data_IF_918189425054
#
_entry.id   IF_918189425054
#
_cell.length_a   1.000
_cell.length_b   1.000
_cell.length_c   1.000
_cell.angle_alpha   90.00
_cell.angle_beta   90.00
_cell.angle_gamma   90.00
#
_symmetry.space_group_name_H-M   'P 1'
#
loop_
_entity.id
_entity.type
_entity.pdbx_description
1 polymer ?
#
# COMPACT_ATOMS: atom_id res chain seq x y z
N UNK A 1 -39.43 -63.58 -20.25
CA UNK A 1 -40.28 -62.93 -19.41
C UNK A 1 -39.61 -62.64 -18.26
N UNK A 2 -38.64 -61.62 -18.18
CA UNK A 2 -38.80 -60.29 -17.36
C UNK A 2 -38.83 -60.40 -15.95
N UNK A 3 -37.95 -59.85 -15.48
CA UNK A 3 -37.59 -58.77 -14.37
C UNK A 3 -36.39 -58.55 -13.31
N UNK A 4 -34.71 -58.14 -14.02
CA UNK A 4 -34.95 -57.08 -13.04
C UNK A 4 -34.15 -57.12 -11.60
N UNK A 5 -32.76 -57.40 -11.54
CA UNK A 5 -32.30 -57.28 -10.04
C UNK A 5 -31.21 -55.27 -10.33
N UNK A 6 -32.77 -54.66 -9.73
CA UNK A 6 -31.74 -53.09 -9.02
C UNK A 6 -30.38 -52.83 -8.45
N UNK A 7 -29.26 -52.40 -9.58
CA UNK A 7 -28.37 -52.35 -8.76
C UNK A 7 -28.11 -51.45 -8.57
N UNK A 8 -28.08 -51.22 -6.81
CA UNK A 8 -27.84 -49.60 -6.35
C UNK A 8 -26.80 -48.58 -6.39
N UNK A 9 -25.91 -48.14 -7.62
CA UNK A 9 -24.53 -47.57 -8.12
C UNK A 9 -25.10 -46.75 -6.55
N UNK A 10 -24.19 -46.86 -5.43
CA UNK A 10 -24.13 -45.71 -4.01
C UNK A 10 -23.05 -45.12 -4.84
N UNK A 11 -23.32 -43.52 -5.79
CA UNK A 11 -22.04 -42.60 -5.93
C UNK A 11 -22.01 -41.78 -4.80
N UNK A 12 -20.43 -42.50 -4.27
CA UNK A 12 -19.89 -41.62 -3.35
C UNK A 12 -19.54 -40.01 -4.02
N UNK A 13 -20.19 -39.23 -3.53
CA UNK A 13 -20.03 -37.70 -3.51
C UNK A 13 -18.63 -37.31 -2.96
N UNK A 14 -17.27 -37.10 -4.09
CA UNK A 14 -16.33 -36.69 -3.39
C UNK A 14 -16.67 -35.15 -3.32
N UNK A 15 -16.70 -34.57 -2.08
CA UNK A 15 -16.88 -33.28 -1.86
C UNK A 15 -15.27 -32.89 -2.26
N UNK A 16 -14.72 -31.71 -2.62
CA UNK A 16 -13.60 -31.42 -2.70
C UNK A 16 -12.63 -30.70 -1.85
N UNK A 17 -12.19 -31.35 -0.67
CA UNK A 17 -11.63 -30.00 0.42
C UNK A 17 -11.09 -29.11 -0.25
N UNK A 18 -11.55 -28.07 -0.49
CA UNK A 18 -10.53 -26.85 -1.11
C UNK A 18 -9.76 -26.36 0.34
N UNK A 19 -8.76 -26.77 0.81
CA UNK A 19 -7.95 -26.59 1.67
C UNK A 19 -7.70 -24.64 1.50
N UNK A 20 -8.39 -23.85 1.75
CA UNK A 20 -8.07 -22.57 1.66
C UNK A 20 -6.49 -22.53 2.65
N UNK A 21 -5.73 -22.32 1.89
CA UNK A 21 -4.55 -21.84 3.14
C UNK A 21 -4.85 -19.99 3.19
N UNK A 22 -5.21 -19.96 4.04
CA UNK A 22 -5.38 -18.88 5.08
C UNK A 22 -3.96 -18.68 4.74
N UNK A 23 -3.65 -17.33 3.83
CA UNK A 23 -2.37 -16.49 4.16
C UNK A 23 -2.59 -16.05 5.27
N UNK A 24 -1.48 -16.26 6.84
CA UNK A 24 -1.24 -15.53 7.45
C UNK A 24 -1.54 -13.56 6.94
N UNK A 25 -2.57 -12.98 7.62
CA UNK A 25 -2.40 -11.96 7.50
C UNK A 25 -1.25 -11.34 7.97
N UNK A 26 -0.11 -10.66 7.17
CA UNK A 26 0.61 -9.91 8.52
C UNK A 26 -0.13 -8.72 9.23
N UNK A 27 0.50 -8.46 10.09
CA UNK A 27 -0.36 -7.62 11.09
C UNK A 27 0.12 -6.17 10.43
N UNK A 28 -1.29 -5.29 10.59
CA UNK A 28 -1.40 -3.84 9.96
C UNK A 28 -1.33 -2.95 10.82
N UNK A 29 -0.57 -1.74 10.40
CA UNK A 29 -0.66 -0.84 11.33
C UNK A 29 -1.10 0.77 10.34
N UNK A 30 -2.16 1.24 10.77
CA UNK A 30 -2.54 2.65 10.19
C UNK A 30 -1.81 3.82 10.33
N UNK A 31 -0.89 4.64 9.58
CA UNK A 31 -0.82 6.00 9.45
C UNK A 31 -1.97 6.73 9.75
N UNK A 32 -1.76 7.72 10.82
CA UNK A 32 -2.99 9.07 10.66
C UNK A 32 -1.76 10.12 10.57
N UNK A 33 -0.62 10.59 10.59
CA UNK A 33 0.14 11.66 10.80
C UNK A 33 0.10 12.84 11.84
N UNK A 34 -1.09 12.21 12.59
CA UNK A 34 -1.91 13.94 13.76
C UNK A 34 -0.52 14.10 14.32
N UNK A 35 0.17 14.10 14.94
CA UNK A 35 1.23 15.02 15.75
C UNK A 35 2.33 15.66 14.76
N UNK A 36 3.33 14.27 14.18
CA UNK A 36 4.91 14.50 14.00
C UNK A 36 4.88 13.58 12.65
N UNK A 37 5.72 14.34 11.66
CA UNK A 37 6.35 12.60 10.38
C UNK A 37 6.59 11.52 10.85
N UNK A 38 7.74 11.26 11.86
CA UNK A 38 8.48 10.43 12.41
C UNK A 38 7.60 9.66 12.28
N UNK A 39 8.13 8.43 11.80
CA UNK A 39 7.60 6.91 12.29
C UNK A 39 7.61 6.13 13.82
N UNK A 40 8.88 6.84 14.25
CA UNK A 40 8.78 6.77 16.19
C UNK A 40 7.67 7.30 17.09
N UNK A 41 6.83 7.97 16.58
CA UNK A 41 5.51 8.38 16.91
C UNK A 41 4.67 7.94 17.06
N UNK A 42 4.39 7.22 18.37
CA UNK A 42 3.46 5.88 18.78
C UNK A 42 2.04 6.44 18.39
N UNK A 43 1.87 7.93 18.79
CA UNK A 43 0.41 8.53 18.35
C UNK A 43 -0.23 8.65 17.56
N UNK A 44 0.42 8.62 16.16
CA UNK A 44 0.28 8.50 15.04
C UNK A 44 0.03 7.35 13.98
N UNK A 45 0.57 5.79 14.86
CA UNK A 45 -0.14 4.76 15.06
C UNK A 45 -1.23 4.02 15.39
N UNK A 46 -1.82 3.12 14.54
CA UNK A 46 -3.38 2.75 15.12
C UNK A 46 -3.06 0.80 14.81
N UNK A 47 -3.11 0.14 15.49
CA UNK A 47 -3.21 0.44 17.17
C UNK A 47 -1.82 0.50 17.29
N UNK A 48 -0.76 0.19 16.65
CA UNK A 48 0.57 0.46 17.50
C UNK A 48 1.64 0.40 16.01
N UNK A 49 2.76 1.46 15.55
CA UNK A 49 4.02 1.27 15.58
C UNK A 49 4.18 -0.23 14.52
N UNK A 50 4.16 -0.16 13.61
CA UNK A 50 4.33 -1.26 12.69
C UNK A 50 5.53 -2.31 13.10
N UNK A 51 5.26 -3.35 13.17
CA UNK A 51 6.17 -4.42 13.76
C UNK A 51 6.86 -4.90 12.23
N UNK A 52 8.12 -5.30 12.20
CA UNK A 52 8.71 -5.60 10.97
C UNK A 52 8.50 -6.58 10.01
N UNK A 53 7.59 -6.30 8.98
CA UNK A 53 6.83 -7.39 8.08
C UNK A 53 5.63 -6.96 8.13
N UNK A 54 4.89 -5.87 8.88
CA UNK A 54 3.55 -5.41 9.07
C UNK A 54 3.29 -4.97 7.80
N UNK A 55 1.86 -4.72 7.21
CA UNK A 55 1.29 -3.69 6.51
C UNK A 55 0.90 -2.47 6.84
N UNK A 56 1.23 -1.70 6.15
CA UNK A 56 0.81 -0.34 6.46
C UNK A 56 0.07 0.50 5.48
N UNK A 57 -0.73 0.55 6.00
CA UNK A 57 -2.06 1.71 5.70
C UNK A 57 -2.33 3.10 5.85
N UNK A 58 -1.85 4.14 4.61
CA UNK A 58 -1.87 5.92 5.39
C UNK A 58 -3.40 5.99 5.34
N UNK A 59 -3.61 6.61 6.24
CA UNK A 59 -5.20 6.99 6.79
C UNK A 59 -5.81 7.74 5.45
N UNK A 60 -7.16 8.28 5.27
CA UNK A 60 -7.69 8.94 4.27
C UNK A 60 -8.15 10.46 4.56
N UNK A 61 -7.08 10.86 5.05
CA UNK A 61 -7.31 12.16 4.97
C UNK A 61 -6.80 13.54 4.07
N UNK A 62 -7.79 14.27 3.40
CA UNK A 62 -7.90 14.80 2.76
C UNK A 62 -7.44 15.91 2.88
N UNK A 63 -7.28 16.58 4.30
CA UNK A 63 -7.32 17.87 4.98
C UNK A 63 -5.86 18.15 5.42
N UNK A 64 -5.30 17.49 6.22
CA UNK A 64 -3.88 16.95 6.97
C UNK A 64 -2.66 17.72 5.99
N UNK A 65 -1.98 18.88 6.16
CA UNK A 65 -0.62 19.02 6.19
C UNK A 65 0.25 18.37 6.64
N UNK A 66 -0.17 16.54 6.99
CA UNK A 66 0.67 15.90 8.05
C UNK A 66 0.70 13.93 6.94
N UNK A 67 0.05 14.51 5.52
CA UNK A 67 0.47 13.25 5.04
C UNK A 67 1.88 13.09 4.29
N UNK A 68 2.50 12.97 5.43
CA UNK A 68 4.44 12.54 5.40
C UNK A 68 4.83 11.65 6.23
N UNK A 69 5.73 10.57 6.06
CA UNK A 69 5.81 9.74 6.62
C UNK A 69 7.74 9.41 6.71
N UNK A 70 8.41 10.24 7.51
CA UNK A 70 9.77 10.12 7.51
C UNK A 70 10.44 9.07 8.53
N UNK A 71 11.05 7.90 7.67
CA UNK A 71 11.98 6.81 8.27
C UNK A 71 12.64 7.23 9.09
N UNK A 72 12.74 7.04 10.04
CA UNK A 72 13.63 7.52 11.31
C UNK A 72 14.92 6.71 11.42
N UNK A 73 14.27 5.13 11.39
CA UNK A 73 15.32 4.16 11.49
C UNK A 73 15.09 2.90 10.18
N UNK A 74 15.84 2.22 9.90
CA UNK A 74 15.53 1.37 8.82
C UNK A 74 14.67 0.43 9.07
N UNK A 75 13.68 -0.41 8.42
CA UNK A 75 12.26 -0.97 8.36
C UNK A 75 12.20 -2.02 7.38
N UNK A 76 11.49 -3.26 7.72
CA UNK A 76 10.89 -4.08 6.32
C UNK A 76 8.96 -4.04 6.98
N UNK A 77 8.58 -3.62 5.90
CA UNK A 77 7.58 -3.94 6.22
C UNK A 77 6.56 -4.52 4.66
N UNK A 78 5.52 -5.06 4.86
CA UNK A 78 5.01 -6.65 4.09
C UNK A 78 4.48 -5.73 2.84
N UNK A 79 3.43 -4.13 3.39
CA UNK A 79 3.24 -3.63 2.00
C UNK A 79 2.85 -2.48 2.01
N UNK A 80 2.41 -1.81 1.41
CA UNK A 80 2.08 -0.09 1.96
C UNK A 80 0.78 0.29 0.83
N UNK A 81 -0.09 0.74 1.62
CA UNK A 81 -1.01 1.21 1.13
C UNK A 81 -1.73 2.60 1.30
N UNK A 82 -2.10 3.27 0.20
CA UNK A 82 -2.21 4.57 0.74
C UNK A 82 -4.22 4.64 0.38
N UNK A 83 -4.53 4.81 1.94
CA UNK A 83 -5.43 4.44 2.12
C UNK A 83 -6.84 3.81 1.24
N UNK A 84 -8.35 3.23 1.59
CA UNK A 84 -9.03 2.44 1.13
C UNK A 84 -9.57 2.94 0.74
N UNK A 85 -10.52 4.14 0.42
CA UNK A 85 -11.61 4.47 -0.83
C UNK A 85 -11.34 6.27 -1.43
N UNK A 86 -11.89 6.75 -2.24
CA UNK A 86 -12.16 8.58 -2.18
C UNK A 86 -11.10 9.06 -3.05
N UNK A 87 -11.20 10.07 -3.44
CA UNK A 87 -10.48 11.20 -4.06
C UNK A 87 -9.31 12.01 -3.22
N UNK A 88 -8.26 11.69 -4.11
CA UNK A 88 -6.73 12.17 -3.23
C UNK A 88 -6.45 13.79 -3.68
N UNK A 89 -6.71 15.02 -2.97
CA UNK A 89 -6.29 16.25 -3.54
C UNK A 89 -4.96 16.44 -2.72
N UNK A 90 -4.37 15.35 -1.92
CA UNK A 90 -3.05 15.92 -1.76
C UNK A 90 -2.02 14.34 -1.62
N UNK A 91 -0.60 14.54 -2.25
CA UNK A 91 0.07 13.66 -2.12
C UNK A 91 0.78 13.09 -1.04
N UNK A 92 0.86 11.94 -0.87
CA UNK A 92 1.73 11.21 0.15
C UNK A 92 2.68 11.54 -0.08
N UNK A 93 3.79 11.85 1.04
CA UNK A 93 5.38 11.48 1.18
C UNK A 93 6.24 10.68 2.05
N UNK A 94 6.57 9.75 1.56
CA UNK A 94 7.32 8.93 2.39
C UNK A 94 9.15 9.34 1.93
N UNK A 95 9.70 9.76 3.52
CA UNK A 95 10.73 9.94 2.81
C UNK A 95 12.23 9.17 4.06
N UNK A 96 13.14 8.61 3.62
CA UNK A 96 13.94 7.94 4.11
C UNK A 96 15.46 8.16 4.61
N UNK A 97 15.63 9.63 4.40
CA UNK A 97 16.64 10.44 4.24
C UNK A 97 18.03 8.82 4.23
N UNK A 98 18.35 9.11 5.57
CA UNK A 98 19.93 8.15 5.62
C UNK A 98 19.30 6.40 5.81
N UNK A 99 17.97 6.45 5.78
CA UNK A 99 17.98 4.95 6.21
C UNK A 99 17.32 4.62 5.01
N UNK A 100 16.70 3.24 5.41
CA UNK A 100 16.51 2.17 4.26
C UNK A 100 14.62 2.00 4.39
N UNK A 101 14.08 1.94 3.81
CA UNK A 101 12.60 1.32 3.42
C UNK A 101 12.70 0.26 2.96
N UNK A 102 12.74 -1.18 3.05
CA UNK A 102 12.90 -2.06 2.27
C UNK A 102 11.11 -2.71 2.34
N UNK A 103 10.58 -2.77 1.21
CA UNK A 103 9.00 -3.61 1.03
C UNK A 103 9.47 -4.82 0.43
N UNK A 104 8.28 -5.63 1.28
CA UNK A 104 8.27 -7.26 0.85
C UNK A 104 7.37 -7.46 -0.23
N UNK A 105 6.40 -6.70 0.04
CA UNK A 105 5.48 -6.46 -0.83
C UNK A 105 5.23 -4.95 -1.92
N UNK A 106 4.26 -4.91 -2.71
CA UNK A 106 3.93 -4.11 -3.35
C UNK A 106 2.99 -2.59 -2.85
N UNK A 107 2.87 -2.04 -3.07
CA UNK A 107 2.36 -0.34 -2.83
C UNK A 107 1.38 -0.58 -3.78
N UNK A 108 0.17 -0.05 -3.26
CA UNK A 108 -0.82 -0.06 -3.85
C UNK A 108 -1.60 1.72 -3.19
N UNK A 109 -1.94 2.24 -4.39
CA UNK A 109 -2.28 3.22 -4.32
C UNK A 109 -3.78 3.06 -4.78
N UNK A 110 -4.90 4.07 -3.63
CA UNK A 110 -6.54 3.41 -3.80
C UNK A 110 -6.89 5.10 -4.15
N UNK A 111 -7.71 5.17 -4.79
CA UNK A 111 -8.31 5.92 -5.07
C UNK A 111 -8.08 7.01 -6.29
N UNK A 112 -8.73 7.88 -6.37
CA UNK A 112 -8.36 8.99 -7.62
C UNK A 112 -7.17 9.98 -7.46
N UNK A 113 -6.16 9.94 -7.81
CA UNK A 113 -5.29 11.48 -7.81
C UNK A 113 -5.83 12.16 -8.55
N UNK A 114 -5.79 13.67 -8.20
CA UNK A 114 -6.42 14.49 -8.89
C UNK A 114 -5.46 15.72 -8.94
N UNK A 115 -4.16 15.50 -8.17
CA UNK A 115 -2.76 16.77 -8.83
C UNK A 115 -1.81 15.87 -8.67
N UNK A 116 -1.06 14.83 -7.78
CA UNK A 116 0.17 14.54 -7.63
C UNK A 116 -0.24 13.45 -6.92
N UNK A 117 -0.25 11.69 -7.22
CA UNK A 117 0.76 10.97 -6.69
C UNK A 117 1.58 10.68 -5.51
N UNK A 118 1.67 9.53 -5.03
CA UNK A 118 2.51 9.14 -3.61
C UNK A 118 4.29 9.43 -4.16
N UNK A 119 4.99 9.91 -3.38
CA UNK A 119 6.39 10.54 -3.07
C UNK A 119 7.28 9.89 -2.80
N UNK A 120 8.30 9.39 -3.28
CA UNK A 120 8.95 8.39 -2.46
C UNK A 120 10.60 9.50 -2.45
N UNK A 121 11.22 9.46 -1.84
CA UNK A 121 12.53 10.34 -1.52
C UNK A 121 13.46 9.54 -0.61
N UNK A 122 14.76 8.82 -0.77
CA UNK A 122 15.41 8.48 -0.50
C UNK A 122 16.02 6.61 -1.18
N UNK A 123 15.61 5.93 0.05
CA UNK A 123 16.30 4.61 -0.29
C UNK A 123 15.16 3.71 0.21
N UNK A 124 14.84 3.23 -0.85
CA UNK A 124 13.68 2.28 -0.98
C UNK A 124 14.18 0.84 -2.09
N UNK A 125 13.83 -0.30 -1.16
CA UNK A 125 14.61 -1.53 -1.28
C UNK A 125 13.19 -2.40 -1.74
N UNK A 126 13.01 -2.97 -3.03
CA UNK A 126 11.96 -4.25 -3.23
C UNK A 126 12.95 -5.64 -3.46
N UNK A 127 12.34 -6.17 -1.80
CA UNK A 127 12.63 -7.06 -1.98
C UNK A 127 12.75 -8.38 -2.63
N UNK A 128 11.67 -8.58 -3.98
CA UNK A 128 11.27 -9.42 -4.67
C UNK A 128 10.60 -8.63 -6.03
N UNK A 129 10.51 -9.23 -6.61
CA UNK A 129 9.25 -8.84 -8.03
C UNK A 129 8.34 -8.67 -6.98
N UNK A 130 7.70 -7.61 -7.21
CA UNK A 130 6.37 -7.19 -7.09
C UNK A 130 5.57 -6.11 -8.16
N UNK A 131 4.30 -6.49 -8.16
CA UNK A 131 3.28 -5.21 -8.78
C UNK A 131 3.09 -4.20 -7.37
N UNK A 132 2.95 -2.75 -8.45
CA UNK A 132 2.93 -1.56 -7.50
C UNK A 132 1.59 -1.28 -8.60
N UNK A 133 0.68 -0.73 -7.78
CA UNK A 133 -0.65 -0.31 -8.59
C UNK A 133 -0.56 1.40 -7.92
N UNK A 134 -1.53 1.72 -8.97
CA UNK A 134 -1.99 3.72 -8.75
C UNK A 134 -3.81 3.27 -9.41
N UNK A 135 -4.68 3.62 -8.44
CA UNK A 135 -5.89 3.96 -8.84
C UNK A 135 -6.24 5.70 -9.28
N UNK A 136 -7.09 5.37 -9.94
CA UNK A 136 -7.19 6.85 -10.90
C UNK A 136 -7.53 6.61 -12.37
N UNK A 137 -8.07 7.95 -12.53
CA UNK A 137 -8.24 8.32 -14.39
C UNK A 137 -7.13 7.90 -15.02
N UNK A 138 -7.01 7.64 -15.81
CA UNK A 138 -5.23 7.48 -17.05
C UNK A 138 -5.18 8.94 -17.03
N UNK A 139 -3.97 9.12 -16.78
CA UNK A 139 -3.52 10.76 -16.51
C UNK A 139 -3.50 10.98 -18.51
N UNK A 140 -3.09 11.75 -19.01
CA UNK A 140 -3.06 12.30 -19.64
C UNK A 140 -1.45 12.79 -20.19
N UNK A 141 -0.35 12.64 -20.98
CA UNK A 141 0.54 12.89 -21.14
C UNK A 141 1.16 14.21 -20.60
N UNK A 142 0.52 15.44 -20.39
CA UNK A 142 0.63 16.46 -19.04
C UNK A 142 0.28 16.73 -17.70
N UNK A 143 -0.14 15.71 -17.62
CA UNK A 143 -0.66 15.10 -16.20
C UNK A 143 -0.50 13.93 -15.74
N UNK A 144 0.81 13.46 -15.44
CA UNK A 144 1.31 12.24 -14.34
C UNK A 144 1.03 12.36 -12.90
N UNK A 145 0.05 11.23 -12.61
CA UNK A 145 -0.95 11.15 -11.68
C UNK A 145 -0.11 9.43 -10.75
N UNK A 146 0.77 9.29 -11.63
CA UNK A 146 1.65 7.83 -10.73
C UNK A 146 2.75 8.15 -9.46
N UNK A 147 3.33 7.45 -9.52
CA UNK A 147 4.53 7.57 -8.16
C UNK A 147 5.63 8.20 -8.73
N UNK A 148 5.94 9.10 -8.04
CA UNK A 148 7.32 9.54 -7.98
C UNK A 148 8.33 9.56 -7.18
N UNK A 149 9.60 9.32 -7.94
CA UNK A 149 10.58 8.52 -7.14
C UNK A 149 11.97 9.43 -7.16
N UNK A 150 12.39 10.03 -6.36
CA UNK A 150 12.96 11.20 -6.08
C UNK A 150 14.34 10.86 -5.17
N UNK A 151 15.93 11.50 -5.96
CA UNK A 151 16.89 11.60 -5.02
C UNK A 151 16.58 11.90 -4.16
N UNK A 152 17.69 11.27 -3.01
CA UNK A 152 17.81 12.22 -1.48
C UNK A 152 17.94 13.60 -1.40
N UNK A 153 18.47 13.86 -2.81
CA UNK A 153 19.22 15.42 -2.84
C UNK A 153 17.84 16.45 -3.17
N UNK A 154 17.00 15.88 -4.45
CA UNK A 154 16.51 16.39 -5.54
C UNK A 154 15.82 17.39 -4.25
N UNK A 155 15.30 18.88 -5.09
CA UNK A 155 14.70 19.75 -4.51
C UNK A 155 13.44 19.91 -4.39
N UNK A 156 12.20 19.94 -4.21
CA UNK A 156 10.89 19.60 -4.84
C UNK A 156 10.64 20.14 -6.05
N UNK A 157 10.53 20.09 -7.18
CA UNK A 157 9.69 20.52 -7.96
C UNK A 157 8.58 21.54 -7.97
N UNK A 158 8.57 22.60 -7.47
CA UNK A 158 7.45 23.81 -7.26
C UNK A 158 7.02 23.29 -8.74
N UNK A 159 5.75 23.20 -9.14
CA UNK A 159 4.88 23.66 -10.41
C UNK A 159 5.59 24.87 -10.67
N UNK A 160 6.38 24.99 -12.17
CA UNK A 160 6.32 26.28 -13.05
C UNK A 160 5.21 27.04 -13.05
N UNK A 161 4.77 27.71 -12.33
CA UNK A 161 4.13 29.18 -12.06
C UNK A 161 3.75 29.63 -13.76
N UNK A 162 3.25 28.89 -14.58
CA UNK A 162 2.50 29.77 -15.89
C UNK A 162 1.97 30.50 -15.99
N UNK A 163 2.85 31.89 -16.17
CA UNK A 163 2.25 33.25 -16.86
C UNK A 163 2.79 33.15 -18.30
#
# INVERSE_FOLDING_TARGET
>A
MTSTRAYQQSLALLLPVTCLLAASANAQSIWTGATNTNWSTVTNWVPVFPAEGANIVIADDTTSSGNALNVDASHTIGSLTFGSTGTRTTAFNAQTNAFVLTLAGGIVANGNFTAVGPTFRGNFIASANQTWTVAGATGVFSDDRGFVFRGPNDSVASVPSGT
#
